data_IF_713509827858
#
_entry.id   IF_713509827858
#
_cell.length_a   1.000
_cell.length_b   1.000
_cell.length_c   1.000
_cell.angle_alpha   90.00
_cell.angle_beta   90.00
_cell.angle_gamma   90.00
#
_symmetry.space_group_name_H-M   'P 1'
#
loop_
_entity.id
_entity.type
_entity.pdbx_description
1 polymer ?
#
# COMPACT_ATOMS: atom_id res chain seq x y z
N UNK A 1 12.00 -6.50 19.94
CA UNK A 1 11.73 -4.70 19.68
C UNK A 1 11.86 -4.17 18.58
N UNK A 2 10.99 -4.62 17.62
CA UNK A 2 11.03 -4.04 16.27
C UNK A 2 9.53 -3.80 16.09
N UNK A 3 9.21 -2.35 16.32
CA UNK A 3 7.58 -1.84 15.63
C UNK A 3 7.57 -1.56 14.32
N UNK A 4 7.34 -2.98 13.34
CA UNK A 4 6.47 -2.43 12.31
C UNK A 4 5.49 -2.02 11.97
N UNK A 5 5.46 -0.89 11.89
CA UNK A 5 4.26 -0.23 11.97
C UNK A 5 3.11 0.20 10.22
N UNK A 6 2.67 -1.10 10.15
CA UNK A 6 2.08 -0.97 8.84
C UNK A 6 0.93 -0.25 8.78
N UNK A 7 0.41 0.93 7.54
CA UNK A 7 0.37 2.15 7.58
C UNK A 7 -0.82 2.56 7.89
N UNK A 8 -1.77 2.07 8.53
CA UNK A 8 -3.42 2.31 8.35
C UNK A 8 -3.62 2.75 9.62
N UNK A 9 -2.93 2.23 10.89
CA UNK A 9 -3.02 3.25 11.85
C UNK A 9 -2.02 4.17 12.86
N UNK A 10 -1.34 4.77 12.21
CA UNK A 10 -0.33 6.11 12.77
C UNK A 10 -0.97 7.28 12.77
N UNK A 11 -1.20 7.85 13.77
CA UNK A 11 -1.29 9.00 14.36
C UNK A 11 -1.52 10.13 13.55
N UNK A 12 -0.27 10.15 12.92
CA UNK A 12 -0.80 10.91 11.13
C UNK A 12 -2.20 11.08 9.97
N UNK A 13 -2.14 9.70 10.11
CA UNK A 13 -3.18 9.80 8.92
C UNK A 13 -4.87 9.69 10.11
N UNK A 14 -4.85 10.10 11.24
CA UNK A 14 -5.90 10.12 12.23
C UNK A 14 -6.12 12.07 12.81
N UNK A 15 -4.71 13.07 12.03
CA UNK A 15 -4.90 14.48 12.93
C UNK A 15 -5.50 15.01 12.50
N UNK A 16 -5.83 16.31 13.11
CA UNK A 16 -7.38 17.34 12.65
C UNK A 16 -6.60 17.83 11.33
N UNK A 17 -5.53 18.11 10.76
CA UNK A 17 -5.22 17.64 9.16
C UNK A 17 -5.79 17.47 8.36
N UNK A 18 -5.50 16.56 8.44
CA UNK A 18 -6.10 15.12 7.68
C UNK A 18 -7.90 14.94 7.20
N UNK A 19 -7.81 15.27 8.87
CA UNK A 19 -9.78 15.60 8.61
C UNK A 19 -10.70 16.34 8.20
N UNK A 20 -9.51 17.66 8.79
CA UNK A 20 -10.34 18.85 7.52
C UNK A 20 -10.07 18.77 6.13
N UNK A 21 -9.15 18.73 5.56
CA UNK A 21 -8.99 17.84 4.16
C UNK A 21 -10.03 17.01 3.84
N UNK A 22 -9.83 15.65 4.34
CA UNK A 22 -11.17 14.96 3.89
C UNK A 22 -12.54 15.63 3.56
N UNK A 23 -13.07 16.34 5.08
CA UNK A 23 -14.61 16.71 4.72
C UNK A 23 -14.17 17.79 3.95
N UNK A 24 -13.51 18.65 3.80
CA UNK A 24 -13.99 19.63 2.30
C UNK A 24 -13.65 18.91 1.06
N UNK A 25 -13.24 17.50 0.88
CA UNK A 25 -13.54 16.93 -0.25
C UNK A 25 -14.22 15.81 0.06
N UNK A 26 -15.04 15.85 0.85
CA UNK A 26 -15.92 14.52 0.89
C UNK A 26 -16.58 14.32 -0.23
N UNK A 27 -16.90 15.09 -1.31
CA UNK A 27 -17.53 14.10 -2.96
C UNK A 27 -16.56 13.69 -3.42
N UNK A 28 -15.29 13.51 -3.20
CA UNK A 28 -14.42 13.35 -3.83
C UNK A 28 -13.68 12.21 -3.37
N UNK A 29 -13.50 12.14 -1.82
CA UNK A 29 -12.46 11.54 -1.05
C UNK A 29 -13.76 10.34 -0.03
N UNK A 30 -13.58 9.11 0.10
CA UNK A 30 -14.09 8.48 1.09
C UNK A 30 -12.73 8.13 1.77
N UNK A 31 -12.50 8.42 3.22
CA UNK A 31 -11.95 7.74 4.12
C UNK A 31 -12.64 6.21 4.76
N UNK A 32 -12.12 5.20 4.64
CA UNK A 32 -12.40 4.11 5.44
C UNK A 32 -10.59 4.26 6.34
N UNK A 33 -11.20 3.79 7.79
CA UNK A 33 -10.45 3.51 9.03
C UNK A 33 -10.46 1.77 9.00
N UNK A 34 -8.90 1.56 8.93
CA UNK A 34 -9.02 -0.14 9.19
C UNK A 34 -8.54 0.27 11.17
N UNK A 35 -9.28 -1.10 11.58
CA UNK A 35 -8.36 -1.24 12.56
C UNK A 35 -7.13 -1.47 13.10
N UNK A 36 -6.61 -0.85 13.99
CA UNK A 36 -5.65 -1.05 14.54
C UNK A 36 -4.66 -2.53 14.07
N UNK A 37 -3.41 -2.97 13.99
CA UNK A 37 -2.70 -4.42 13.53
C UNK A 37 -3.69 -4.99 12.78
N UNK A 38 -4.50 -4.66 11.56
CA UNK A 38 -4.89 -5.78 10.90
C UNK A 38 -3.80 -5.88 9.67
N UNK A 39 -2.90 -5.88 9.28
CA UNK A 39 -2.14 -5.73 8.23
C UNK A 39 -2.56 -6.14 6.85
N UNK A 40 -3.65 -7.59 7.25
CA UNK A 40 -4.46 -8.52 6.23
C UNK A 40 -5.62 -7.64 5.78
N UNK A 41 -6.09 -6.96 6.12
CA UNK A 41 -7.15 -5.73 6.04
C UNK A 41 -6.41 -4.89 4.76
N UNK A 42 -5.04 -5.03 5.06
CA UNK A 42 -4.83 -3.65 4.05
C UNK A 42 -4.14 -3.82 2.33
N UNK A 43 -4.80 -4.16 1.41
CA UNK A 43 -4.68 -4.44 -0.35
C UNK A 43 -2.94 -3.38 -0.33
N UNK A 44 -2.70 -2.73 0.64
CA UNK A 44 -1.37 -1.98 0.15
C UNK A 44 -0.29 -2.85 0.62
N UNK A 45 -0.53 -4.09 1.23
CA UNK A 45 0.28 -5.41 1.92
C UNK A 45 0.44 -6.50 0.91
N UNK A 46 -0.34 -6.57 0.16
CA UNK A 46 -0.11 -7.56 -1.13
C UNK A 46 0.89 -6.98 -2.44
N UNK A 47 0.22 -5.30 -2.56
CA UNK A 47 1.32 -5.01 -3.73
C UNK A 47 2.66 -5.03 -2.93
N UNK A 48 2.70 -4.89 -1.48
CA UNK A 48 4.22 -4.73 -1.03
C UNK A 48 4.75 -5.56 -1.17
N UNK A 49 4.07 -6.79 -0.68
CA UNK A 49 4.63 -8.06 -0.77
C UNK A 49 5.16 -8.68 -2.09
N UNK A 50 4.37 -7.80 -3.24
CA UNK A 50 4.39 -8.44 -4.28
C UNK A 50 6.10 -7.71 -5.26
N UNK A 51 6.14 -6.25 -4.57
CA UNK A 51 7.11 -5.71 -4.73
C UNK A 51 8.52 -6.13 -4.09
N UNK A 52 8.06 -6.59 -2.75
CA UNK A 52 9.18 -7.41 -1.69
C UNK A 52 9.62 -8.35 -2.25
N UNK A 53 9.22 -9.36 -2.90
CA UNK A 53 9.51 -10.46 -3.57
C UNK A 53 10.00 -10.56 -5.05
N UNK A 54 9.04 -9.85 -5.89
CA UNK A 54 9.49 -9.42 -7.03
C UNK A 54 10.60 -8.77 -7.68
N UNK A 55 10.35 -7.74 -7.42
CA UNK A 55 11.41 -6.54 -7.55
C UNK A 55 12.55 -6.31 -6.59
N UNK A 56 12.72 -6.56 -5.57
CA UNK A 56 13.91 -6.77 -4.63
C UNK A 56 14.45 -8.30 -4.61
N UNK A 57 13.46 -9.19 -3.91
CA UNK A 57 14.27 -10.78 -3.86
C UNK A 57 14.80 -10.75 -5.37
N UNK A 58 14.76 -10.38 -6.40
CA UNK A 58 15.20 -11.13 -7.33
C UNK A 58 16.43 -10.15 -7.79
N UNK A 59 16.43 -8.38 -7.95
CA UNK A 59 17.76 -7.81 -7.82
C UNK A 59 18.64 -7.97 -7.14
N UNK A 60 18.45 -7.32 -5.48
CA UNK A 60 19.36 -7.37 -4.30
C UNK A 60 20.23 -6.76 -4.38
N UNK A 61 19.39 -5.33 -4.31
CA UNK A 61 20.46 -3.63 -4.44
C UNK A 61 21.05 -3.49 -3.75
N UNK A 62 22.25 -3.42 -3.73
CA UNK A 62 23.66 -3.12 -2.98
C UNK A 62 23.32 -1.65 -2.18
N UNK A 63 22.63 -0.45 -2.96
CA UNK A 63 22.25 0.56 -2.50
C UNK A 63 21.07 1.37 -2.85
N UNK A 64 20.91 2.18 -1.97
CA UNK A 64 19.26 2.83 -1.95
C UNK A 64 18.95 3.43 -3.74
N UNK A 65 20.02 3.80 -4.37
CA UNK A 65 19.81 4.25 -5.83
C UNK A 65 19.05 3.41 -6.56
N UNK A 66 19.58 1.82 -6.41
CA UNK A 66 19.55 0.94 -6.90
C UNK A 66 18.14 0.08 -6.73
N UNK A 67 17.56 -0.08 -5.60
CA UNK A 67 16.57 -0.26 -4.82
C UNK A 67 15.55 1.06 -5.20
N UNK A 68 15.37 2.08 -4.94
CA UNK A 68 14.53 2.77 -5.86
C UNK A 68 14.10 2.87 -7.54
N UNK A 69 15.53 2.43 -8.19
CA UNK A 69 15.25 2.41 -9.44
C UNK A 69 14.29 1.01 -9.55
N UNK A 70 14.58 -0.44 -9.05
CA UNK A 70 13.92 -1.41 -8.79
C UNK A 70 12.37 -1.19 -8.70
N UNK A 71 12.61 -0.78 -7.69
CA UNK A 71 10.76 -0.82 -7.14
C UNK A 71 10.51 0.24 -8.45
N UNK A 72 10.24 1.42 -8.69
CA UNK A 72 9.98 2.35 -9.68
C UNK A 72 9.82 1.36 -10.92
N UNK A 73 10.71 0.70 -11.88
CA UNK A 73 10.81 -0.01 -12.81
C UNK A 73 9.67 -0.88 -12.99
N UNK A 74 9.50 -2.11 -11.58
CA UNK A 74 8.82 -3.09 -11.42
C UNK A 74 6.86 -2.27 -10.72
N UNK A 75 6.77 -1.54 -10.54
CA UNK A 75 5.61 -0.65 -10.43
C UNK A 75 5.18 -0.12 -11.70
N UNK A 76 6.14 0.33 -12.50
CA UNK A 76 5.26 1.05 -13.53
C UNK A 76 4.94 -0.45 -14.66
N UNK A 77 5.77 -1.37 -14.64
CA UNK A 77 5.21 -2.74 -15.36
C UNK A 77 4.30 -3.32 -14.85
N UNK A 78 3.54 -3.40 -13.46
CA UNK A 78 2.47 -3.91 -12.92
C UNK A 78 1.36 -2.93 -13.45
N UNK A 79 1.71 -1.23 -13.26
CA UNK A 79 0.50 -0.75 -13.93
C UNK A 79 0.02 -1.17 -15.35
N UNK A 80 1.04 -1.79 -16.21
CA UNK A 80 0.33 -2.09 -17.45
C UNK A 80 0.29 -3.72 -17.19
N UNK A 81 -0.24 -4.22 -16.26
CA UNK A 81 -0.89 -5.44 -16.00
C UNK A 81 -2.30 -5.64 -15.22
N UNK A 82 -3.39 -5.33 -15.70
CA UNK A 82 -4.05 -4.82 -14.83
C UNK A 82 -5.01 -5.86 -14.09
N UNK A 83 -4.62 -6.91 -14.68
CA UNK A 83 -5.58 -8.22 -14.47
C UNK A 83 -4.35 -8.57 -12.89
N UNK A 84 -3.47 -8.46 -12.85
CA UNK A 84 -2.45 -8.45 -11.42
C UNK A 84 -2.93 -7.89 -10.46
N UNK A 85 -3.07 -6.42 -11.05
CA UNK A 85 -3.95 -5.34 -9.97
C UNK A 85 -5.03 -5.50 -9.76
N UNK A 86 -6.08 -5.96 -10.14
CA UNK A 86 -7.39 -6.37 -10.02
C UNK A 86 -7.54 -7.42 -9.20
N UNK A 87 -6.43 -8.45 -9.67
CA UNK A 87 -6.43 -9.59 -8.45
C UNK A 87 -6.36 -9.72 -7.58
N UNK A 88 -4.92 -8.63 -7.04
CA UNK A 88 -4.86 -7.87 -5.82
C UNK A 88 -5.92 -7.63 -4.67
N UNK A 89 -6.97 -7.47 -5.39
CA UNK A 89 -8.52 -7.44 -4.71
C UNK A 89 -9.38 -8.10 -4.64
N UNK A 90 -9.16 -9.27 -5.12
CA UNK A 90 -9.87 -10.79 -4.92
C UNK A 90 -9.64 -11.46 -3.82
N UNK A 91 -8.59 -10.95 -2.79
CA UNK A 91 -8.17 -11.26 -1.69
C UNK A 91 -9.32 -11.41 -0.85
N UNK A 92 -10.04 -12.43 0.26
CA UNK A 92 -10.84 -12.03 1.63
C UNK A 92 -10.91 -11.23 2.17
N UNK A 93 -9.66 -10.73 2.68
CA UNK A 93 -9.93 -9.57 3.62
C UNK A 93 -9.94 -8.40 3.31
N UNK A 94 -9.13 -8.23 1.60
CA UNK A 94 -9.11 -6.81 0.94
C UNK A 94 -10.55 -6.62 0.14
N UNK A 95 -11.39 -7.58 -0.02
CA UNK A 95 -12.22 -7.07 -0.69
C UNK A 95 -13.53 -5.88 -0.94
N UNK A 96 -13.21 -5.15 0.15
CA UNK A 96 -13.82 -3.85 0.76
C UNK A 96 -13.43 -2.60 -0.21
N UNK A 97 -12.10 -2.79 -0.68
CA UNK A 97 -11.35 -1.65 -1.42
C UNK A 97 -11.13 -1.79 -2.58
N UNK A 98 -12.13 -2.74 -3.42
CA UNK A 98 -12.55 -3.31 -4.70
C UNK A 98 -13.86 -2.33 -5.46
#
# INVERSE_FOLDING_TARGET
MGQYSTGADNPVHKSGVVKRFVQANAQRLRLILLPGYCPELNPDELLNQDVKTNALGKSRPANKGEMIKAVRSHLHSRQKQPAIIRNLFKEKHVRYAA
#
